data_IF_749564870286
#
_entry.id   IF_749564870286
#
_cell.length_a   1.000
_cell.length_b   1.000
_cell.length_c   1.000
_cell.angle_alpha   90.00
_cell.angle_beta   90.00
_cell.angle_gamma   90.00
#
_symmetry.space_group_name_H-M   'P 1'
#
loop_
_entity.id
_entity.type
_entity.pdbx_description
1 polymer ?
#
# COMPACT_ATOMS: atom_id res chain seq x y z
N UNK A 1 -20.36 -64.14 18.18
CA UNK A 1 -20.05 -63.28 19.20
C UNK A 1 -19.67 -62.21 18.23
N UNK A 2 -20.26 -60.57 18.55
CA UNK A 2 -19.53 -60.00 17.98
C UNK A 2 -19.43 -58.56 18.69
N UNK A 3 -17.74 -58.36 19.27
CA UNK A 3 -17.06 -57.46 20.46
C UNK A 3 -17.38 -56.07 19.70
N UNK A 4 -19.07 -55.28 20.48
CA UNK A 4 -18.77 -53.68 20.02
C UNK A 4 -17.50 -53.08 20.91
N UNK A 5 -16.91 -52.34 20.44
CA UNK A 5 -15.63 -51.08 20.44
C UNK A 5 -16.81 -50.35 20.82
N UNK A 6 -16.32 -49.80 22.31
CA UNK A 6 -16.93 -48.36 22.97
C UNK A 6 -16.07 -47.42 22.37
N UNK A 7 -16.35 -46.69 21.58
CA UNK A 7 -15.59 -45.51 21.16
C UNK A 7 -15.64 -44.13 22.32
N UNK A 8 -14.50 -43.99 22.74
CA UNK A 8 -14.94 -43.52 23.95
C UNK A 8 -14.77 -41.59 23.14
N UNK A 9 -16.00 -41.14 23.64
CA UNK A 9 -16.13 -39.40 23.56
C UNK A 9 -15.29 -39.30 24.85
N UNK A 10 -14.21 -38.99 24.16
CA UNK A 10 -13.30 -37.42 24.92
C UNK A 10 -13.74 -36.43 24.84
N UNK A 11 -14.00 -35.51 25.83
CA UNK A 11 -14.68 -34.59 25.61
C UNK A 11 -13.71 -33.39 26.48
N UNK A 12 -13.58 -32.03 25.59
CA UNK A 12 -13.22 -31.06 26.48
C UNK A 12 -13.50 -30.31 27.99
N UNK A 13 -12.56 -30.50 29.00
CA UNK A 13 -12.66 -29.49 30.15
C UNK A 13 -12.54 -28.32 30.14
N UNK A 14 -13.32 -27.86 31.16
CA UNK A 14 -13.58 -26.10 31.30
C UNK A 14 -12.35 -25.62 31.31
N UNK A 15 -11.05 -26.23 32.09
CA UNK A 15 -9.73 -25.44 31.65
C UNK A 15 -9.21 -25.68 31.12
N UNK A 16 -9.52 -26.59 29.64
CA UNK A 16 -8.55 -26.73 28.59
C UNK A 16 -9.30 -25.42 27.59
N UNK A 17 -10.91 -25.09 27.93
CA UNK A 17 -10.87 -23.91 26.87
C UNK A 17 -10.71 -22.85 27.27
N UNK A 18 -10.44 -22.26 28.83
CA UNK A 18 -9.94 -21.53 29.28
C UNK A 18 -8.18 -21.35 29.70
N UNK A 19 -7.43 -22.10 29.41
CA UNK A 19 -6.03 -22.09 28.61
C UNK A 19 -6.12 -21.87 27.31
N UNK A 20 -6.90 -22.48 26.34
CA UNK A 20 -6.76 -22.33 25.22
C UNK A 20 -7.20 -20.45 24.82
N UNK A 21 -8.23 -20.04 25.53
CA UNK A 21 -8.93 -18.39 25.35
C UNK A 21 -7.48 -18.00 25.64
N UNK A 22 -7.11 -18.20 26.80
CA UNK A 22 -5.63 -17.25 27.37
C UNK A 22 -4.44 -17.61 25.93
N UNK A 23 -4.23 -18.58 25.55
CA UNK A 23 -3.19 -18.70 24.43
C UNK A 23 -3.90 -18.23 23.26
N UNK A 24 -4.80 -17.80 23.23
CA UNK A 24 -4.99 -17.17 21.78
C UNK A 24 -5.09 -15.66 21.95
N UNK A 25 -5.74 -15.02 23.03
CA UNK A 25 -5.42 -13.61 23.71
C UNK A 25 -3.97 -13.33 23.20
N UNK A 26 -2.87 -14.04 24.01
CA UNK A 26 -1.70 -13.93 24.46
C UNK A 26 -1.09 -14.23 23.13
N UNK A 27 -1.75 -14.65 21.96
CA UNK A 27 -0.84 -14.88 20.62
C UNK A 27 -1.46 -13.37 19.93
N UNK A 28 -2.72 -12.78 19.89
CA UNK A 28 -3.27 -11.94 19.07
C UNK A 28 -2.52 -10.98 20.00
N UNK A 29 -2.36 -10.70 21.18
CA UNK A 29 -1.69 -9.31 21.31
C UNK A 29 -0.45 -8.87 21.16
N UNK A 30 0.44 -9.66 20.62
CA UNK A 30 1.71 -10.04 19.87
C UNK A 30 1.43 -9.55 18.54
N UNK A 31 0.68 -10.06 17.99
CA UNK A 31 0.18 -10.17 16.32
C UNK A 31 0.13 -9.18 16.05
N UNK A 32 -0.89 -8.45 16.46
CA UNK A 32 -1.60 -6.73 16.26
C UNK A 32 -0.69 -6.02 16.06
N UNK A 33 0.12 -5.27 17.00
CA UNK A 33 1.09 -4.42 17.09
C UNK A 33 2.19 -4.63 15.80
N UNK A 34 2.82 -6.09 15.79
CA UNK A 34 3.58 -6.24 14.44
C UNK A 34 3.15 -6.39 13.43
N UNK A 35 2.28 -6.53 12.99
CA UNK A 35 1.18 -6.39 11.68
C UNK A 35 0.68 -4.81 11.34
N UNK A 36 0.44 -3.87 12.35
CA UNK A 36 0.68 -2.40 11.77
C UNK A 36 1.75 -1.76 11.42
N UNK A 37 2.87 -2.53 12.23
CA UNK A 37 4.55 -2.07 11.90
C UNK A 37 4.68 -2.26 10.25
N UNK A 38 4.85 -3.54 9.67
CA UNK A 38 4.84 -3.88 8.62
C UNK A 38 3.69 -3.54 7.95
N UNK A 39 2.60 -3.04 8.18
CA UNK A 39 1.72 -2.36 7.09
C UNK A 39 2.55 -1.11 6.92
N UNK A 40 3.15 0.12 7.97
CA UNK A 40 3.02 1.07 7.69
C UNK A 40 4.52 0.95 6.68
N UNK A 41 5.67 0.01 7.12
CA UNK A 41 6.55 0.51 6.43
C UNK A 41 6.54 -0.45 4.95
N UNK A 42 5.48 -1.20 4.60
CA UNK A 42 4.92 -1.83 3.12
C UNK A 42 4.71 -0.40 2.25
N UNK A 43 3.29 0.04 3.13
CA UNK A 43 2.82 1.45 2.00
C UNK A 43 3.43 2.16 1.90
N UNK A 44 4.48 2.46 2.41
CA UNK A 44 5.62 3.79 2.67
C UNK A 44 6.91 3.51 1.61
N UNK A 45 7.09 1.79 1.18
CA UNK A 45 7.75 1.33 0.43
C UNK A 45 7.30 1.52 -0.94
N UNK A 46 5.68 1.01 -1.01
CA UNK A 46 4.84 1.00 -2.31
C UNK A 46 5.21 2.56 -2.80
N UNK A 47 4.56 3.57 -1.62
CA UNK A 47 4.51 4.66 -2.27
C UNK A 47 5.70 5.14 -2.77
N UNK A 48 6.93 5.07 -2.59
CA UNK A 48 8.22 5.09 -2.58
C UNK A 48 8.49 4.41 -4.36
N UNK A 49 8.23 3.55 -4.26
CA UNK A 49 8.57 2.62 -5.50
C UNK A 49 7.19 3.09 -6.79
N UNK A 50 6.06 3.87 -6.52
CA UNK A 50 4.98 4.17 -7.50
C UNK A 50 5.70 6.23 -7.36
N UNK A 51 5.75 6.48 -6.83
CA UNK A 51 6.69 7.99 -7.11
C UNK A 51 7.65 7.89 -8.20
N UNK A 52 9.10 6.85 -7.99
CA UNK A 52 10.29 6.47 -8.29
C UNK A 52 9.63 6.39 -10.33
N UNK A 53 8.56 5.41 -9.96
CA UNK A 53 8.03 4.99 -11.58
C UNK A 53 7.20 5.70 -12.36
N UNK A 54 6.90 6.84 -11.49
CA UNK A 54 6.08 7.39 -11.92
C UNK A 54 6.78 8.71 -12.83
N UNK A 55 7.84 9.27 -11.79
CA UNK A 55 8.67 10.29 -12.40
C UNK A 55 9.37 9.90 -13.44
N UNK A 56 10.09 8.31 -13.23
CA UNK A 56 10.78 8.33 -14.62
C UNK A 56 10.47 8.11 -15.70
N UNK A 57 8.68 7.94 -15.97
CA UNK A 57 7.87 7.45 -16.84
C UNK A 57 8.00 8.72 -17.27
N UNK A 58 7.73 9.99 -16.47
CA UNK A 58 7.14 11.35 -17.02
C UNK A 58 8.33 12.22 -17.67
N UNK A 59 9.78 11.62 -17.10
CA UNK A 59 11.57 12.07 -17.81
C UNK A 59 11.16 11.23 -19.35
N UNK A 60 10.78 9.93 -19.46
CA UNK A 60 10.87 9.09 -20.52
C UNK A 60 9.80 9.85 -21.30
N UNK A 61 8.76 10.13 -21.53
CA UNK A 61 7.36 11.01 -22.20
C UNK A 61 7.81 12.22 -22.54
N UNK A 62 9.15 12.74 -21.85
CA UNK A 62 9.21 13.93 -22.06
C UNK A 62 10.83 14.16 -23.09
N UNK A 63 11.31 13.17 -22.93
CA UNK A 63 12.47 12.93 -23.74
C UNK A 63 12.32 12.17 -25.18
N UNK A 64 11.23 11.12 -25.42
CA UNK A 64 10.66 11.23 -26.41
C UNK A 64 9.51 12.43 -27.01
N UNK A 65 9.28 13.42 -26.21
CA UNK A 65 8.82 14.47 -27.04
C UNK A 65 6.67 13.75 -27.33
N UNK A 66 6.71 12.83 -26.13
CA UNK A 66 5.73 12.15 -26.49
C UNK A 66 4.37 13.58 -26.27
N UNK A 67 3.75 13.81 -27.66
CA UNK A 67 2.57 14.62 -27.66
C UNK A 67 2.80 15.93 -27.13
N UNK A 68 4.05 16.22 -28.55
CA UNK A 68 5.07 17.65 -28.57
C UNK A 68 4.57 18.70 -26.95
N UNK A 69 5.13 17.99 -25.78
CA UNK A 69 4.94 18.51 -24.55
C UNK A 69 5.98 17.92 -23.91
N UNK A 70 6.05 18.88 -22.90
CA UNK A 70 6.69 18.01 -21.51
C UNK A 70 6.18 17.22 -20.47
N UNK A 71 6.65 16.74 -19.79
CA UNK A 71 6.20 16.09 -18.91
C UNK A 71 6.42 15.95 -17.71
N UNK A 72 5.23 15.94 -16.63
CA UNK A 72 5.37 15.90 -15.28
C UNK A 72 4.83 15.56 -14.33
N UNK A 73 5.36 15.20 -12.96
CA UNK A 73 4.38 14.41 -11.83
C UNK A 73 4.31 15.84 -10.68
N UNK A 74 2.76 15.45 -10.73
CA UNK A 74 2.80 16.64 -9.40
C UNK A 74 2.51 15.46 -7.96
N UNK A 75 2.60 15.57 -7.01
CA UNK A 75 2.09 14.67 -5.70
C UNK A 75 1.39 15.29 -4.47
N UNK A 76 0.44 14.99 -4.58
CA UNK A 76 -0.37 15.19 -3.61
C UNK A 76 -0.04 14.49 -2.21
N UNK A 77 -1.33 14.64 -1.34
CA UNK A 77 -1.40 13.80 -0.07
C UNK A 77 -1.99 12.91 -0.32
N UNK A 78 -2.89 12.38 -1.12
CA UNK A 78 -3.25 10.68 -1.32
C UNK A 78 -3.23 10.26 -2.87
N UNK A 79 -2.62 11.17 -3.68
CA UNK A 79 -2.40 10.64 -5.11
C UNK A 79 -1.11 11.19 -5.93
N UNK A 80 -0.66 10.77 -6.52
CA UNK A 80 0.07 11.05 -7.85
C UNK A 80 -0.41 11.33 -9.09
N UNK A 81 -0.09 12.43 -9.35
CA UNK A 81 -0.58 13.27 -10.70
C UNK A 81 0.33 12.90 -11.73
N UNK A 82 0.21 12.14 -12.64
CA UNK A 82 1.35 12.12 -14.22
C UNK A 82 0.27 13.08 -15.24
N UNK A 83 1.17 14.25 -15.48
CA UNK A 83 0.49 15.14 -16.46
C UNK A 83 1.52 15.53 -17.59
N UNK A 84 0.68 16.01 -18.47
CA UNK A 84 1.39 16.70 -20.11
C UNK A 84 1.24 18.33 -19.58
N UNK A 85 2.17 18.71 -20.01
CA UNK A 85 2.02 20.30 -19.96
C UNK A 85 3.90 20.85 -18.93
N UNK A 86 3.66 22.46 -19.20
CA UNK A 86 4.35 23.04 -18.63
C UNK A 86 4.58 23.16 -17.10
N UNK A 87 3.28 22.97 -16.63
CA UNK A 87 3.19 22.69 -14.89
C UNK A 87 1.39 21.73 -14.48
N UNK A 88 1.75 21.53 -13.53
CA UNK A 88 0.47 20.60 -12.81
C UNK A 88 -0.85 21.62 -13.47
N UNK A 89 -0.71 23.25 -12.88
CA UNK A 89 -1.97 24.26 -13.14
C UNK A 89 -1.78 24.33 -15.05
N UNK A 90 -1.02 24.46 -15.83
CA UNK A 90 -1.50 24.86 -17.24
C UNK A 90 -1.16 23.71 -18.35
N UNK A 91 -1.41 22.40 -17.16
CA UNK A 91 -1.56 20.98 -17.98
C UNK A 91 -2.56 20.54 -19.30
N UNK A 92 -2.63 19.64 -19.67
CA UNK A 92 -3.89 19.09 -21.00
C UNK A 92 -4.51 18.22 -20.10
N UNK A 93 -5.74 18.19 -19.48
CA UNK A 93 -6.42 17.12 -18.47
C UNK A 93 -6.47 16.53 -19.12
N UNK A 94 -6.58 16.25 -20.58
CA UNK A 94 -6.92 14.54 -21.31
C UNK A 94 -6.14 13.25 -21.15
N UNK A 95 -4.33 14.10 -20.40
CA UNK A 95 -3.49 13.03 -20.65
C UNK A 95 -3.44 13.03 -19.35
N UNK A 96 -4.22 13.11 -18.33
CA UNK A 96 -3.58 13.36 -16.97
C UNK A 96 -4.13 11.74 -16.33
N UNK A 97 -3.04 11.07 -15.75
CA UNK A 97 -2.82 10.04 -14.91
C UNK A 97 -2.85 9.68 -13.77
N UNK A 98 -3.61 9.46 -12.80
CA UNK A 98 -3.81 9.28 -11.47
C UNK A 98 -3.54 7.99 -10.50
N UNK A 99 -2.51 8.22 -9.63
CA UNK A 99 -2.33 6.88 -9.25
C UNK A 99 -2.60 7.23 -7.33
N UNK A 100 -3.36 6.49 -6.43
CA UNK A 100 -4.02 6.61 -5.19
C UNK A 100 -2.04 6.05 -4.40
N UNK A 101 -2.04 7.23 -3.14
CA UNK A 101 -1.45 6.85 -2.00
C UNK A 101 -2.18 6.59 -1.38
N UNK A 102 -1.36 6.08 -0.15
CA UNK A 102 -1.70 5.58 1.15
C UNK A 102 -1.93 7.22 2.10
N UNK A 103 -3.18 7.37 2.69
CA UNK A 103 -2.96 9.02 3.06
C UNK A 103 -2.33 8.93 4.85
N UNK A 104 -1.60 8.20 5.19
CA UNK A 104 -0.76 7.78 5.90
C UNK A 104 0.46 8.52 6.26
N UNK A 105 0.96 9.01 4.95
CA UNK A 105 2.18 9.60 4.29
C UNK A 105 2.19 10.73 4.44
N UNK A 106 2.97 11.66 5.25
CA UNK A 106 3.08 12.97 4.32
C UNK A 106 4.26 13.30 3.50
N UNK A 107 4.10 14.09 2.33
CA UNK A 107 5.17 14.27 1.71
C UNK A 107 6.01 15.76 2.25
N UNK A 108 6.98 16.50 1.50
CA UNK A 108 7.75 17.36 1.75
C UNK A 108 8.67 17.81 0.55
N UNK A 109 9.30 18.51 0.66
CA UNK A 109 9.71 19.36 -0.54
C UNK A 109 9.15 19.49 -2.05
N UNK A 110 9.76 19.59 -2.78
CA UNK A 110 8.97 19.71 -4.05
C UNK A 110 8.35 18.93 -4.66
N UNK A 111 6.89 19.41 -5.03
CA UNK A 111 5.88 18.15 -5.27
C UNK A 111 5.41 18.66 -6.56
N UNK A 112 5.78 19.59 -7.27
CA UNK A 112 5.78 19.64 -8.94
C UNK A 112 6.80 19.15 -9.44
N UNK A 113 7.20 18.30 -10.08
CA UNK A 113 8.65 18.02 -11.10
C UNK A 113 8.04 18.35 -12.72
N UNK A 114 8.95 18.90 -13.49
CA UNK A 114 8.99 18.63 -15.11
C UNK A 114 10.05 18.76 -15.46
N UNK A 115 9.85 17.43 -16.40
CA UNK A 115 11.20 17.50 -17.23
C UNK A 115 10.94 18.26 -18.54
N UNK A 116 12.10 18.69 -18.85
CA UNK A 116 12.26 19.23 -20.45
C UNK A 116 13.23 17.89 -21.18
#
# INVERSE_FOLDING_TARGET
>A
MLRSNKINQVGFTAIELILVIVFVAFLSGITIPMYGKFQTTNSLDLSVIKIVQTLRRAQILSQANDGDSNWGVSIGQDQILLFKGMSSTTRNTDFDEIFTLDNNIEFSGEQDIVFE
#
